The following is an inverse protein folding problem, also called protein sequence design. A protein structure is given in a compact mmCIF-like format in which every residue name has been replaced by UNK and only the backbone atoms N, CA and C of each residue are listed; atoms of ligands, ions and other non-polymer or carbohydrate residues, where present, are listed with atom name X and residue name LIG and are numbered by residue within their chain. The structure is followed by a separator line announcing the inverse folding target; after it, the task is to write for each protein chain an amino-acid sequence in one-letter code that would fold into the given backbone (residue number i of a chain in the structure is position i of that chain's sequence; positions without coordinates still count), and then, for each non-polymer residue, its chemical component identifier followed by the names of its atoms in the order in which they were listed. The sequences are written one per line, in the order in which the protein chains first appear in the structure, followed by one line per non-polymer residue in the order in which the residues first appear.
data_IF_075370618576
#
_entry.id   IF_075370618576
#
_cell.length_a   1.000
_cell.length_b   1.000
_cell.length_c   1.000
_cell.angle_alpha   90.00
_cell.angle_beta   90.00
_cell.angle_gamma   90.00
#
_symmetry.space_group_name_H-M   'P 1'
#
loop_
_entity.id
_entity.type
_entity.pdbx_description
1 polymer ?
#
# COMPACT_ATOMS: atom_id res chain seq x y z
N UNK A 1 7.27 1.25 -19.58
CA UNK A 1 7.60 2.08 -18.22
C UNK A 1 9.10 1.69 -17.55
N UNK A 2 9.82 2.98 -17.51
CA UNK A 2 10.95 2.49 -17.02
C UNK A 2 10.86 2.01 -15.90
N UNK A 3 12.11 0.44 -15.49
CA UNK A 3 12.22 0.22 -13.97
C UNK A 3 12.92 2.04 -13.29
N UNK A 4 12.48 1.68 -11.86
CA UNK A 4 12.84 2.53 -10.87
C UNK A 4 14.06 1.99 -10.76
N UNK A 5 15.22 3.21 -10.48
CA UNK A 5 16.09 3.15 -9.79
C UNK A 5 16.32 2.32 -8.47
N UNK A 6 17.36 1.94 -8.16
CA UNK A 6 17.32 1.73 -6.33
C UNK A 6 17.57 3.45 -5.71
N UNK A 7 17.95 4.40 -6.21
CA UNK A 7 18.03 5.59 -5.83
C UNK A 7 16.38 6.49 -5.50
N UNK A 8 15.84 5.59 -6.50
CA UNK A 8 14.49 6.92 -6.66
C UNK A 8 13.66 5.82 -5.64
N UNK A 9 13.62 4.57 -5.41
CA UNK A 9 13.06 3.90 -4.48
C UNK A 9 13.39 4.06 -3.44
N UNK A 10 14.76 4.52 -2.80
CA UNK A 10 14.81 5.13 -1.85
C UNK A 10 14.22 6.33 -1.23
N UNK A 11 14.49 7.45 -2.25
CA UNK A 11 14.05 8.34 -1.84
C UNK A 11 12.73 8.53 -1.70
N UNK A 12 11.57 7.71 -2.43
CA UNK A 12 10.28 7.36 -2.22
C UNK A 12 10.09 7.21 -0.78
N UNK A 13 10.60 5.42 -0.68
CA UNK A 13 10.89 5.22 1.41
C UNK A 13 11.19 6.87 2.10
N UNK A 14 12.07 7.43 1.83
CA UNK A 14 12.29 7.77 2.93
C UNK A 14 11.24 9.53 2.68
N UNK A 15 10.70 9.67 1.81
CA UNK A 15 9.48 10.57 1.99
C UNK A 15 8.50 10.04 2.27
N UNK A 16 7.79 8.74 2.36
CA UNK A 16 6.78 8.08 2.97
C UNK A 16 7.01 7.99 4.34
N UNK A 17 8.77 7.81 5.40
CA UNK A 17 8.74 7.90 6.64
C UNK A 17 7.74 8.77 7.85
N UNK A 18 7.48 10.26 7.05
CA UNK A 18 6.52 11.00 7.91
C UNK A 18 5.80 10.76 8.14
N UNK A 19 4.98 9.28 7.22
CA UNK A 19 3.17 9.29 6.93
C UNK A 19 2.97 8.30 8.29
N UNK A 20 1.68 8.26 8.70
CA UNK A 20 1.19 7.64 9.90
C UNK A 20 1.38 6.16 9.52
N UNK A 21 1.10 4.90 10.39
CA UNK A 21 1.23 3.59 10.14
C UNK A 21 0.11 3.18 8.83
N UNK A 22 -0.90 3.42 9.59
CA UNK A 22 -2.19 3.27 8.67
C UNK A 22 -2.42 4.12 7.24
N UNK A 23 -1.45 5.04 6.66
CA UNK A 23 -1.26 5.65 5.89
C UNK A 23 -0.42 4.74 5.02
N UNK A 24 1.08 3.90 5.81
CA UNK A 24 1.43 3.62 4.75
C UNK A 24 0.37 2.43 4.45
N UNK A 25 0.18 1.51 5.39
CA UNK A 25 -1.07 0.38 4.74
C UNK A 25 -1.97 0.62 3.60
N UNK A 26 -2.66 2.00 3.69
CA UNK A 26 -3.74 2.35 2.37
C UNK A 26 -2.83 2.69 1.57
N UNK A 27 -1.61 2.92 1.52
CA UNK A 27 -0.71 3.42 0.30
C UNK A 27 -0.49 2.07 -0.46
N UNK A 28 0.18 0.89 0.73
CA UNK A 28 0.36 -0.20 0.10
C UNK A 28 -0.68 -1.43 -0.23
N UNK A 29 -2.09 -1.55 -0.13
CA UNK A 29 -3.36 -1.57 -0.42
C UNK A 29 -3.41 -0.94 -1.75
N UNK A 30 -3.36 0.22 -1.77
CA UNK A 30 -3.45 0.59 -3.10
C UNK A 30 -2.83 0.33 -4.07
N UNK A 31 -1.16 0.06 -3.99
CA UNK A 31 -0.16 -0.58 -4.73
C UNK A 31 -0.72 -2.38 -4.88
N UNK A 32 -1.56 -2.80 -3.98
CA UNK A 32 -1.73 -4.14 -4.27
C UNK A 32 -2.87 -4.19 -5.19
N UNK A 33 -3.83 -3.97 -5.05
CA UNK A 33 -4.95 -2.78 -5.67
C UNK A 33 -4.66 -3.40 -7.52
N UNK A 34 -3.60 -2.38 -7.94
CA UNK A 34 -3.15 -2.31 -9.22
C UNK A 34 -2.58 -3.99 -9.85
N UNK A 35 -2.29 -4.45 -8.91
CA UNK A 35 -2.10 -5.87 -8.95
C UNK A 35 -3.10 -7.16 -8.86
N UNK A 36 -3.88 -6.47 -8.52
CA UNK A 36 -5.51 -7.65 -8.25
C UNK A 36 -5.88 -7.93 -9.70
N UNK A 37 -6.61 -9.15 -9.78
CA UNK A 37 -7.70 -9.24 -10.83
C UNK A 37 -8.54 -8.49 -11.36
N UNK A 38 -8.65 -8.59 -12.64
CA UNK A 38 -9.56 -7.61 -13.05
C UNK A 38 -10.80 -7.36 -12.11
N UNK A 39 -12.07 -8.56 -11.84
CA UNK A 39 -12.76 -9.00 -11.14
C UNK A 39 -13.27 -7.88 -10.08
N UNK A 40 -11.82 -7.38 -9.17
CA UNK A 40 -12.03 -6.85 -7.92
C UNK A 40 -12.03 -4.96 -8.59
N UNK A 41 -11.37 -4.75 -8.96
CA UNK A 41 -11.13 -3.41 -9.69
C UNK A 41 -12.91 -3.40 -10.52
N UNK A 42 -13.20 -4.25 -11.07
CA UNK A 42 -14.80 -4.15 -11.56
C UNK A 42 -15.92 -3.90 -10.50
N UNK A 43 -15.54 -4.46 -9.04
CA UNK A 43 -16.66 -4.54 -7.90
C UNK A 43 -16.43 -2.72 -7.98
N UNK A 44 -15.69 -2.12 -7.88
CA UNK A 44 -15.14 -0.55 -7.33
C UNK A 44 -15.20 -0.03 -8.25
N UNK A 45 -15.46 -0.37 -9.75
CA UNK A 45 -16.18 0.47 -10.92
C UNK A 45 -17.38 0.20 -10.90
N UNK A 46 -18.13 -0.89 -10.30
CA UNK A 46 -19.55 -1.05 -10.50
C UNK A 46 -20.32 -0.41 -9.80
N UNK A 47 -19.63 -0.07 -7.91
CA UNK A 47 -20.14 0.85 -7.00
C UNK A 47 -20.10 2.33 -7.57
N UNK A 48 -19.02 2.92 -7.88
CA UNK A 48 -18.55 3.71 -8.78
C UNK A 48 -20.02 4.66 -9.66
N UNK A 49 -19.98 3.74 -10.80
CA UNK A 49 -20.75 3.66 -12.00
C UNK A 49 -22.23 4.00 -11.33
N UNK A 50 -22.86 2.85 -10.47
CA UNK A 50 -23.63 2.75 -10.01
C UNK A 50 -24.24 4.38 -9.26
N UNK A 51 -23.15 4.74 -7.92
CA UNK A 51 -23.39 6.07 -7.86
C UNK A 51 -23.26 7.34 -8.29
N UNK A 52 -22.67 7.48 -9.58
CA UNK A 52 -22.76 8.10 -10.42
C UNK A 52 -24.12 8.10 -11.68
N UNK A 53 -24.53 7.59 -11.69
CA UNK A 53 -25.76 6.78 -12.47
C UNK A 53 -27.10 7.17 -11.60
N UNK A 54 -26.81 6.95 -10.40
CA UNK A 54 -28.02 7.46 -9.31
C UNK A 54 -28.17 8.88 -9.12
N UNK A 55 -27.00 9.79 -9.22
CA UNK A 55 -26.68 10.93 -9.54
C UNK A 55 -26.95 11.67 -10.99
N UNK A 56 -27.29 10.66 -11.93
CA UNK A 56 -27.35 11.67 -12.90
C UNK A 56 -28.97 11.29 -13.28
N UNK A 57 -29.32 10.32 -13.15
CA UNK A 57 -30.65 9.87 -12.91
C UNK A 57 -31.67 11.35 -11.83
N UNK A 58 -31.29 11.82 -11.33
CA UNK A 58 -31.17 12.96 -10.56
C UNK A 58 -31.48 14.22 -11.27
N UNK A 59 -31.04 14.31 -11.80
CA UNK A 59 -31.06 15.54 -12.94
C UNK A 59 -31.93 15.63 -14.29
N UNK A 60 -32.36 14.03 -14.12
CA UNK A 60 -33.39 14.08 -15.52
C UNK A 60 -35.10 13.97 -15.21
N UNK A 61 -35.15 13.31 -13.90
CA UNK A 61 -35.94 12.96 -12.88
C UNK A 61 -36.30 13.45 -11.99
N UNK A 62 -37.48 14.45 -11.32
CA UNK A 62 -37.60 15.02 -9.81
C UNK A 62 -37.95 14.05 -8.73
N UNK A 63 -38.69 12.90 -9.05
CA UNK A 63 -39.10 12.10 -8.49
C UNK A 63 -38.87 10.93 -7.53
N UNK A 64 -37.91 10.38 -8.06
CA UNK A 64 -36.75 9.18 -7.67
C UNK A 64 -36.10 9.41 -6.70
N UNK A 65 -36.13 8.74 -5.53
CA UNK A 65 -35.11 8.45 -4.54
C UNK A 65 -34.03 8.02 -4.77
N UNK A 66 -32.57 8.49 -5.33
CA UNK A 66 -31.89 7.99 -6.19
C UNK A 66 -30.51 8.72 -5.86
N UNK A 67 -30.03 9.11 -5.27
CA UNK A 67 -29.25 9.87 -4.62
C UNK A 67 -28.65 9.01 -3.77
N UNK A 68 -27.72 8.23 -3.72
CA UNK A 68 -26.72 7.37 -2.54
C UNK A 68 -26.76 9.16 -1.98
N UNK A 69 -27.31 8.71 -0.16
CA UNK A 69 -27.10 9.40 0.60
C UNK A 69 -25.49 9.90 0.72
N UNK A 70 -25.32 11.12 1.74
CA UNK A 70 -23.84 11.63 2.01
C UNK A 70 -23.19 10.08 2.95
N UNK A 71 -24.36 9.29 4.18
CA UNK A 71 -23.90 8.10 4.91
C UNK A 71 -23.32 6.82 3.85
N UNK A 72 -24.32 6.92 2.75
CA UNK A 72 -24.06 5.28 1.53
C UNK A 72 -22.76 6.15 1.09
N UNK A 73 -22.33 7.16 0.85
CA UNK A 73 -21.07 7.27 0.12
C UNK A 73 -19.77 6.84 1.46
N UNK A 74 -20.24 7.36 2.92
CA UNK A 74 -18.92 7.64 3.99
C UNK A 74 -19.08 5.73 3.94
N UNK A 75 -19.56 5.28 3.91
CA UNK A 75 -19.53 4.10 4.33
C UNK A 75 -19.22 3.07 3.27
N UNK A 76 -19.09 3.55 1.76
CA UNK A 76 -18.91 2.49 0.38
C UNK A 76 -17.21 3.11 0.77
N UNK A 77 -17.00 4.58 1.08
CA UNK A 77 -15.29 5.07 1.30
C UNK A 77 -15.07 4.35 2.21
N UNK A 78 -15.59 4.31 3.28
CA UNK A 78 -14.98 2.95 4.60
C UNK A 78 -14.16 1.85 4.10
N UNK A 79 -15.76 1.37 3.66
CA UNK A 79 -15.55 -0.27 3.17
C UNK A 79 -14.39 -0.24 2.32
N UNK A 80 -13.74 0.09 1.33
CA UNK A 80 -12.85 0.74 0.41
C UNK A 80 -11.63 0.55 1.32
N UNK A 81 -11.63 1.64 2.10
CA UNK A 81 -10.70 1.94 2.96
C UNK A 81 -10.12 0.83 3.93
N UNK A 82 -10.97 0.18 4.51
CA UNK A 82 -11.12 -1.06 5.15
C UNK A 82 -10.41 -2.49 4.54
N UNK A 83 -11.11 -2.17 3.39
CA UNK A 83 -10.42 -3.48 2.48
C UNK A 83 -8.78 -3.32 2.15
N UNK A 84 -8.74 -1.95 1.59
CA UNK A 84 -7.18 -1.64 1.36
C UNK A 84 -6.19 -2.27 2.85
N UNK A 85 -6.78 -1.74 3.48
CA UNK A 85 -5.93 -2.00 5.08
C UNK A 85 -6.05 -3.38 5.12
N UNK A 86 -6.93 -4.25 4.71
CA UNK A 86 -6.53 -5.82 5.29
C UNK A 86 -6.18 -6.20 3.95
N UNK A 87 -5.73 -5.77 3.00
CA UNK A 87 -4.93 -6.27 2.35
C UNK A 87 -3.35 -5.74 1.91
N UNK A 88 -3.10 -4.95 2.39
CA UNK A 88 -1.77 -4.35 2.89
C UNK A 88 -1.43 -5.80 4.09
N UNK A 89 -2.40 -5.42 4.71
CA UNK A 89 -1.88 -6.66 6.22
C UNK A 89 -1.70 -8.00 5.50
N UNK A 90 -2.43 -8.43 4.86
CA UNK A 90 -2.76 -10.02 3.93
C UNK A 90 -1.65 -9.91 3.58
N UNK A 91 -0.84 -9.33 2.64
CA UNK A 91 0.43 -9.23 1.98
C UNK A 91 1.26 -9.45 2.79
N UNK A 92 1.39 -8.36 3.60
CA UNK A 92 2.30 -8.48 5.07
C UNK A 92 2.78 -9.88 5.50
N UNK A 93 1.27 -9.97 5.79
CA UNK A 93 2.14 -11.61 6.62
C UNK A 93 2.42 -12.46 5.62
N UNK A 94 1.84 -12.48 4.35
CA UNK A 94 2.62 -13.59 3.22
C UNK A 94 4.02 -13.41 3.11
N UNK A 95 4.66 -12.17 3.36
CA UNK A 95 5.94 -11.93 2.73
C UNK A 95 6.87 -12.19 4.04
N UNK A 96 6.05 -11.72 5.28
CA UNK A 96 6.71 -11.54 6.69
C UNK A 96 7.98 -12.64 6.70
N UNK A 97 7.43 -13.53 6.47
CA UNK A 97 9.02 -15.12 6.69
C UNK A 97 9.63 -14.61 5.88
N UNK A 98 9.84 -14.74 4.88
CA UNK A 98 11.12 -14.33 3.76
C UNK A 98 11.49 -13.14 3.67
N UNK A 99 11.09 -12.23 4.69
CA UNK A 99 11.63 -10.84 4.86
C UNK A 99 12.09 -11.30 5.70
N UNK A 100 11.86 -11.63 7.07
CA UNK A 100 12.53 -11.58 7.95
C UNK A 100 13.85 -12.40 7.99
N UNK A 101 14.10 -13.57 6.72
CA UNK A 101 15.75 -14.69 6.81
C UNK A 101 16.43 -13.46 5.89
N UNK A 102 15.65 -12.63 5.01
CA UNK A 102 16.55 -11.10 4.78
C UNK A 102 17.52 -10.39 5.51
N UNK A 103 16.48 -10.09 6.26
CA UNK A 103 16.65 -8.51 7.02
C UNK A 103 16.75 -9.09 8.67
N UNK A 104 16.44 -9.49 9.35
CA UNK A 104 16.78 -10.07 10.49
C UNK A 104 18.12 -10.75 10.72
N UNK A 105 19.11 -10.11 10.67
CA UNK A 105 20.67 -10.20 10.73
C UNK A 105 21.23 -8.79 11.59
N UNK A 106 22.03 -9.27 12.41
CA UNK A 106 22.66 -8.54 13.39
C UNK A 106 23.40 -7.04 12.40
N UNK A 107 23.86 -7.41 11.49
CA UNK A 107 24.47 -6.50 10.30
C UNK A 107 23.81 -5.63 9.91
N UNK A 108 22.26 -6.12 9.29
CA UNK A 108 21.40 -4.80 8.98
C UNK A 108 20.79 -4.07 10.17
N UNK A 109 20.56 -4.86 11.24
CA UNK A 109 20.17 -3.90 12.61
C UNK A 109 21.11 -2.92 12.92
N UNK A 110 22.19 -3.41 12.91
CA UNK A 110 23.42 -2.38 13.18
C UNK A 110 23.83 -0.89 12.27
N UNK A 111 23.53 -1.45 10.87
CA UNK A 111 22.97 -0.56 9.77
C UNK A 111 21.92 0.26 9.86
N UNK A 112 20.75 0.17 10.87
CA UNK A 112 19.48 0.60 10.22
C UNK A 112 18.86 1.32 11.99
N UNK A 113 20.07 1.41 12.48
CA UNK A 113 20.01 2.12 14.57
C UNK A 113 19.47 4.01 13.73
N UNK A 114 20.31 3.96 12.79
CA UNK A 114 19.88 5.48 12.20
C UNK A 114 19.11 5.22 11.00
N UNK A 115 18.13 5.84 11.01
CA UNK A 115 17.23 6.65 10.02
C UNK A 115 18.22 7.15 8.99
N UNK A 116 18.57 6.72 7.95
CA UNK A 116 19.40 7.87 7.21
C UNK A 116 18.98 7.16 5.68
N UNK A 117 19.69 8.00 4.47
CA UNK A 117 19.69 7.41 2.88
C UNK A 117 19.98 5.95 2.93
N UNK A 118 21.51 5.75 3.38
CA UNK A 118 22.11 4.82 3.14
C UNK A 118 21.75 3.70 4.02
N UNK A 119 20.92 3.76 5.58
CA UNK A 119 20.23 2.72 5.79
C UNK A 119 19.29 2.57 5.12
N UNK A 120 18.14 3.09 4.82
CA UNK A 120 16.83 3.00 4.06
C UNK A 120 17.07 2.40 2.34
N UNK A 121 18.61 2.62 1.92
CA UNK A 121 18.90 1.97 0.57
C UNK A 121 18.93 0.70 0.71
N UNK A 122 19.92 0.44 1.92
CA UNK A 122 20.11 -1.21 2.71
C UNK A 122 18.92 -2.13 2.19
N UNK A 123 18.02 -1.23 2.96
CA UNK A 123 16.73 -2.28 3.62
C UNK A 123 16.04 -2.45 2.52
N UNK A 124 15.51 -1.25 1.23
CA UNK A 124 14.81 -1.27 0.18
C UNK A 124 15.79 -2.38 -1.29
N UNK A 125 17.01 -2.21 -0.68
CA UNK A 125 17.60 -3.19 -1.56
C UNK A 125 17.35 -5.22 -1.03
N UNK A 126 17.84 -5.12 0.05
CA UNK A 126 17.02 -6.34 0.71
C UNK A 126 15.63 -6.60 0.04
N UNK A 127 14.94 -5.95 0.67
CA UNK A 127 13.43 -6.34 0.34
C UNK A 127 13.12 -5.87 -1.50
N UNK A 128 13.72 -5.63 -2.38
CA UNK A 128 13.45 -6.12 -3.77
C UNK A 128 14.14 -7.76 -4.30
N UNK A 129 15.02 -7.31 -3.65
CA UNK A 129 16.40 -8.86 -3.75
C UNK A 129 15.18 -9.68 -3.15
N UNK A 130 14.53 -10.15 -1.75
CA UNK A 130 13.80 -10.96 -1.39
C UNK A 130 12.20 -10.96 -2.07
N UNK A 131 11.85 -10.31 -2.32
CA UNK A 131 10.44 -10.55 -3.05
C UNK A 131 10.50 -10.22 -4.60
N UNK A 132 11.44 -9.81 -5.16
CA UNK A 132 11.50 -10.28 -6.66
C UNK A 132 10.66 -9.71 -7.46
N UNK A 133 10.05 -8.70 -7.02
CA UNK A 133 8.87 -8.25 -7.52
C UNK A 133 8.90 -7.78 -8.92
N UNK A 134 7.73 -7.84 -10.13
CA UNK A 134 8.12 -7.72 -11.22
C UNK A 134 8.12 -5.55 -10.80
N UNK A 135 8.90 -5.03 -12.54
CA UNK A 135 9.35 -3.96 -12.12
C UNK A 135 7.99 -2.77 -12.02
N UNK A 136 6.80 -3.28 -12.45
CA UNK A 136 5.61 -2.55 -12.14
C UNK A 136 5.65 -2.03 -10.93
N UNK A 137 6.15 -2.99 -9.95
CA UNK A 137 5.48 -3.45 -8.49
C UNK A 137 6.63 -2.76 -7.39
N UNK A 138 7.73 -2.53 -8.05
CA UNK A 138 9.16 -2.37 -6.81
C UNK A 138 9.18 -1.52 -6.17
N UNK A 139 8.07 0.03 -6.26
CA UNK A 139 7.51 0.61 -5.60
C UNK A 139 7.18 -0.01 -4.23
N UNK A 140 6.47 -1.03 -4.38
CA UNK A 140 6.30 -1.66 -3.29
C UNK A 140 7.33 -1.93 -2.12
N UNK A 141 8.46 -2.60 -2.76
CA UNK A 141 9.99 -2.26 -1.52
C UNK A 141 10.13 -0.79 -1.19
N UNK A 142 9.62 0.56 -1.53
CA UNK A 142 9.84 1.58 -0.74
C UNK A 142 8.92 1.52 0.24
N UNK A 143 7.73 1.39 -0.16
CA UNK A 143 6.68 1.58 1.11
C UNK A 143 6.47 0.20 2.25
N UNK A 144 7.34 -0.89 1.97
CA UNK A 144 7.67 -2.11 2.97
C UNK A 144 8.88 -1.42 3.92
N UNK A 145 9.71 -0.67 3.07
CA UNK A 145 10.90 -0.05 4.00
C UNK A 145 10.49 0.50 5.02
N UNK A 146 9.39 1.57 4.66
CA UNK A 146 8.81 2.27 5.60
C UNK A 146 8.04 2.16 6.65
N UNK A 147 7.58 1.02 6.14
CA UNK A 147 6.16 0.25 7.21
C UNK A 147 7.35 -0.36 8.25
N UNK A 148 8.39 -0.95 7.95
CA UNK A 148 9.50 -1.47 8.59
C UNK A 148 10.16 -0.67 9.32
N UNK A 149 10.45 0.16 8.95
CA UNK A 149 11.32 1.50 9.99
C UNK A 149 10.24 2.24 10.90
N UNK A 150 8.75 2.48 10.30
CA UNK A 150 7.84 2.73 11.02
C UNK A 150 7.16 1.76 12.55
N UNK A 151 7.51 0.16 12.33
CA UNK A 151 7.58 -0.96 13.17
C UNK A 151 8.46 -1.03 14.20
N UNK A 152 9.46 -0.71 13.34
CA UNK A 152 10.90 -1.16 14.02
C UNK A 152 11.22 -1.64 13.77
N UNK A 153 12.31 -2.19 13.33
CA UNK A 153 13.37 -3.64 12.29
C UNK A 153 13.24 -4.44 13.81
N UNK A 154 13.86 -4.37 14.74
CA UNK A 154 13.60 -5.34 15.95
C UNK A 154 12.89 -5.70 16.20
N UNK A 155 11.44 -4.97 16.11
CA UNK A 155 9.95 -5.58 16.88
C UNK A 155 9.85 -6.57 15.51
N UNK A 156 10.04 -6.20 14.09
CA UNK A 156 9.29 -7.01 13.26
C UNK A 156 9.94 -8.22 13.31
N UNK A 157 11.32 -8.41 13.71
CA UNK A 157 12.34 -9.27 13.64
C UNK A 157 11.72 -10.20 15.35
N UNK A 158 11.11 -10.13 16.17
CA UNK A 158 10.38 -10.57 17.15
C UNK A 158 9.24 -11.77 16.14
#
# INVERSE_FOLDING_TARGET
MKEPTIEELTTEAMQLLPMGIEELYMILGSQLLVSAKPTRLAGIMTYLSAARKAKEAKELYTDLPATPSASDWNEGLETIHNELLQDAARFLGEVKEDLRKGLCNEDIFTLSEKIDSSSMQIVVMVISAVLKMPPQLENISATLAAILYKIGMREFCR
#
